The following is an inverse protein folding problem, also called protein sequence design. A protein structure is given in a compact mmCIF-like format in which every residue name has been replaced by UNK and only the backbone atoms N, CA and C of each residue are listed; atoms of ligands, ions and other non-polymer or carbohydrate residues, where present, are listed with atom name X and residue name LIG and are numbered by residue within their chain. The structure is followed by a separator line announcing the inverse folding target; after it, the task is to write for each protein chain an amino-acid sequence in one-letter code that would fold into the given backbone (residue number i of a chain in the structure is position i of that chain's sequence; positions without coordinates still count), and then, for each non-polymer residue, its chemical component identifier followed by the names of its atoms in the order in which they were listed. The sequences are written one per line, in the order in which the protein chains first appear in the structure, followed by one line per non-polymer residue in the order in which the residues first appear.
data_IF_368136060991
#
_entry.id   IF_368136060991
#
_cell.length_a   1.000
_cell.length_b   1.000
_cell.length_c   1.000
_cell.angle_alpha   90.00
_cell.angle_beta   90.00
_cell.angle_gamma   90.00
#
_symmetry.space_group_name_H-M   'P 1'
#
loop_
_entity.id
_entity.type
_entity.pdbx_description
1 polymer ?
#
# COMPACT_ATOMS: atom_id res chain seq x y z
N UNK A 1 6.70 -4.95 -19.05
CA UNK A 1 7.65 -4.85 -19.38
C UNK A 1 7.64 -6.68 -19.76
N UNK A 2 8.04 -7.30 -20.38
CA UNK A 2 8.11 -8.79 -20.81
C UNK A 2 8.65 -9.65 -19.68
N UNK A 3 7.88 -10.53 -19.10
CA UNK A 3 7.63 -11.46 -17.70
C UNK A 3 7.95 -10.81 -16.61
N UNK A 4 7.58 -9.46 -16.28
CA UNK A 4 7.47 -8.76 -15.20
C UNK A 4 6.44 -9.60 -14.18
N UNK A 5 6.40 -9.61 -12.75
CA UNK A 5 5.65 -10.28 -12.11
C UNK A 5 5.00 -9.17 -10.87
N UNK A 6 5.91 -8.31 -10.79
CA UNK A 6 5.73 -7.58 -9.50
C UNK A 6 5.96 -6.14 -10.20
N UNK A 7 5.41 -4.92 -9.40
CA UNK A 7 6.17 -3.64 -9.32
C UNK A 7 7.19 -3.05 -8.69
N UNK A 8 7.45 -2.35 -9.07
CA UNK A 8 8.45 -1.41 -8.44
C UNK A 8 7.53 -0.51 -7.44
N UNK A 9 7.77 -0.82 -6.17
CA UNK A 9 7.10 0.54 -5.23
C UNK A 9 7.59 1.64 -4.99
N UNK A 10 7.03 3.16 -5.15
CA UNK A 10 7.60 3.81 -5.02
C UNK A 10 6.76 5.06 -4.07
N UNK A 11 7.84 6.04 -3.15
CA UNK A 11 7.50 7.13 -2.61
C UNK A 11 7.09 8.35 -3.77
N UNK A 12 5.69 8.77 -3.56
CA UNK A 12 5.74 9.92 -3.81
C UNK A 12 6.07 11.53 -4.07
N UNK A 13 6.96 11.27 -2.83
CA UNK A 13 7.60 13.11 -2.51
C UNK A 13 8.93 12.38 -1.96
N UNK A 14 9.51 13.30 -2.04
CA UNK A 14 11.26 13.21 -1.54
C UNK A 14 11.10 13.49 -0.01
N UNK A 15 10.24 13.76 0.54
CA UNK A 15 9.80 14.32 1.60
C UNK A 15 9.45 13.21 2.96
N UNK A 16 8.46 12.26 2.24
CA UNK A 16 8.27 10.33 2.21
C UNK A 16 8.69 9.67 2.35
N UNK A 17 9.86 9.74 1.66
CA UNK A 17 10.69 8.10 1.11
C UNK A 17 11.45 7.62 2.22
N UNK A 18 11.75 6.58 1.90
CA UNK A 18 12.97 5.95 2.99
C UNK A 18 14.34 6.45 2.07
N UNK A 19 15.01 6.90 3.61
CA UNK A 19 16.29 7.72 2.95
C UNK A 19 17.39 6.58 3.11
N UNK A 20 18.24 6.66 1.66
CA UNK A 20 19.49 5.76 1.21
C UNK A 20 20.47 5.51 2.94
N UNK A 21 20.41 4.27 3.17
CA UNK A 21 21.55 3.62 3.95
C UNK A 21 23.12 3.41 3.53
N UNK A 22 23.77 3.32 4.30
CA UNK A 22 25.24 2.90 3.87
C UNK A 22 25.06 1.57 2.66
N UNK A 23 25.65 2.18 0.96
CA UNK A 23 25.81 0.87 -0.14
C UNK A 23 24.07 0.68 -0.51
N UNK A 24 23.42 2.06 -0.29
CA UNK A 24 22.41 1.85 -1.55
C UNK A 24 21.96 3.43 -2.00
N UNK A 25 21.46 3.55 -2.70
CA UNK A 25 20.48 5.07 -3.53
C UNK A 25 19.58 4.72 -3.65
N UNK A 26 18.92 6.50 -3.60
CA UNK A 26 17.28 6.54 -4.12
C UNK A 26 17.52 6.95 -5.45
N UNK A 27 16.64 6.60 -6.06
CA UNK A 27 16.31 7.33 -7.50
C UNK A 27 15.31 8.63 -7.64
N UNK A 28 15.60 9.67 -8.16
CA UNK A 28 14.18 10.43 -8.04
C UNK A 28 13.75 10.49 -9.58
N UNK A 29 12.48 10.27 -10.00
CA UNK A 29 12.08 9.77 -11.13
C UNK A 29 11.02 10.68 -11.39
N UNK A 30 11.16 10.78 -12.74
CA UNK A 30 9.80 11.75 -13.52
C UNK A 30 9.42 10.30 -14.22
N UNK A 31 8.41 10.80 -14.15
CA UNK A 31 7.15 9.19 -14.83
C UNK A 31 5.74 10.01 -15.47
N UNK A 32 5.80 8.86 -16.83
CA UNK A 32 4.47 9.96 -17.10
C UNK A 32 3.13 8.88 -16.42
N UNK A 33 2.49 10.00 -16.19
CA UNK A 33 1.16 9.64 -15.46
C UNK A 33 0.38 8.75 -16.00
N UNK A 34 0.60 7.74 -16.73
CA UNK A 34 -0.23 7.13 -17.84
C UNK A 34 0.88 5.67 -17.25
N UNK A 35 1.56 5.82 -17.11
CA UNK A 35 2.58 4.59 -16.40
C UNK A 35 2.76 4.08 -14.67
N UNK A 36 2.22 5.29 -14.16
CA UNK A 36 1.58 4.67 -12.71
C UNK A 36 0.62 4.48 -12.11
N UNK A 37 0.79 3.65 -11.28
CA UNK A 37 -0.65 3.18 -10.62
C UNK A 37 -0.59 3.93 -9.20
N UNK A 38 -1.25 4.61 -8.69
CA UNK A 38 -1.15 5.13 -7.45
C UNK A 38 -2.45 3.82 -6.58
N UNK A 39 -2.37 4.52 -5.23
CA UNK A 39 -3.39 3.69 -4.52
C UNK A 39 -2.68 4.26 -2.58
N UNK A 40 -3.71 4.05 -1.97
CA UNK A 40 -3.54 4.37 -0.32
C UNK A 40 -2.54 3.27 0.25
N UNK A 41 -1.96 3.72 1.03
CA UNK A 41 -0.88 3.21 1.27
C UNK A 41 -1.19 2.66 2.57
N UNK A 42 -2.37 3.25 3.23
CA UNK A 42 -2.86 3.00 4.40
C UNK A 42 -4.09 2.04 4.42
N UNK A 43 -4.68 1.96 3.22
CA UNK A 43 -5.31 0.93 2.90
C UNK A 43 -4.63 -0.56 2.69
N UNK A 44 -3.90 -0.37 2.12
CA UNK A 44 -2.88 -1.35 1.92
C UNK A 44 -2.61 -1.85 3.21
N UNK A 45 -1.98 -1.74 4.26
CA UNK A 45 -1.77 -2.03 5.83
C UNK A 45 -3.11 -2.98 5.89
N UNK A 46 -4.46 -2.51 5.37
CA UNK A 46 -5.65 -3.88 5.64
C UNK A 46 -5.83 -4.88 5.21
N UNK A 47 -4.84 -4.22 3.30
CA UNK A 47 -4.18 -5.95 2.96
C UNK A 47 -3.59 -7.07 3.32
N UNK A 48 -2.35 -6.49 3.92
CA UNK A 48 -1.39 -6.86 4.44
C UNK A 48 -1.54 -7.77 5.65
N UNK A 49 -2.87 -7.29 6.54
CA UNK A 49 -3.40 -7.96 7.26
C UNK A 49 -4.49 -8.68 7.26
N UNK A 50 -5.06 -8.86 5.97
CA UNK A 50 -5.91 -9.71 5.90
C UNK A 50 -7.34 -9.00 6.24
N UNK A 51 -7.65 -7.93 6.69
CA UNK A 51 -8.63 -7.06 7.06
C UNK A 51 -9.73 -6.81 5.58
N UNK A 52 -10.89 -6.48 6.19
CA UNK A 52 -11.87 -5.41 5.27
C UNK A 52 -11.70 -3.91 5.04
N UNK A 53 -11.83 -3.47 3.96
CA UNK A 53 -11.43 -1.83 3.63
C UNK A 53 -12.31 -1.44 3.73
N UNK A 54 -13.47 -0.61 4.38
CA UNK A 54 -14.56 -0.30 4.48
C UNK A 54 -14.69 0.98 3.48
N UNK A 55 -15.87 0.85 2.85
CA UNK A 55 -16.26 1.91 1.70
C UNK A 55 -16.48 3.80 2.70
N UNK A 56 -16.83 3.44 3.44
CA UNK A 56 -16.99 4.38 4.49
C UNK A 56 -17.55 4.01 6.30
N UNK A 57 -17.56 5.24 6.79
CA UNK A 57 -18.03 4.38 8.83
C UNK A 57 -19.07 3.51 8.05
N UNK A 58 -20.04 4.24 7.83
CA UNK A 58 -21.63 3.30 7.68
C UNK A 58 -21.49 1.92 7.15
N UNK A 59 -20.55 1.76 6.26
CA UNK A 59 -20.37 0.83 5.89
C UNK A 59 -19.53 -0.58 7.07
N UNK A 60 -18.44 0.38 7.22
CA UNK A 60 -17.36 -0.45 8.40
C UNK A 60 -18.93 -0.97 10.00
N UNK A 61 -19.31 0.32 10.28
CA UNK A 61 -20.75 -0.12 11.61
C UNK A 61 -21.21 -1.70 10.94
N UNK A 62 -21.29 -1.66 9.67
CA UNK A 62 -22.35 -2.83 9.39
C UNK A 62 -21.77 -3.77 9.07
N UNK A 63 -20.66 -3.80 8.52
CA UNK A 63 -19.66 -5.15 8.30
C UNK A 63 -19.14 -5.62 9.97
N UNK A 64 -19.03 -4.85 10.96
CA UNK A 64 -18.52 -4.79 12.56
C UNK A 64 -19.76 -5.63 13.03
N UNK A 65 -21.07 -5.06 13.03
CA UNK A 65 -21.96 -6.03 13.13
C UNK A 65 -22.67 -7.04 12.90
N UNK A 66 -22.37 -7.71 11.36
CA UNK A 66 -22.33 -8.43 10.91
C UNK A 66 -21.22 -9.97 11.54
N UNK A 67 -20.22 -9.28 12.01
CA UNK A 67 -19.52 -10.28 12.56
C UNK A 67 -19.72 -10.60 13.80
N UNK A 68 -20.00 -9.44 14.60
CA UNK A 68 -21.00 -9.92 16.51
C UNK A 68 -21.89 -10.83 15.91
N UNK A 69 -22.47 -10.35 15.12
CA UNK A 69 -23.70 -11.44 15.14
C UNK A 69 -23.54 -12.81 14.71
N UNK A 70 -21.96 -12.98 14.47
CA UNK A 70 -21.73 -14.35 13.64
C UNK A 70 -20.69 -14.81 14.95
N UNK A 71 -20.33 -14.09 16.24
CA UNK A 71 -19.85 -14.42 16.98
C UNK A 71 -18.42 -14.23 16.98
N UNK A 72 -17.62 -13.22 15.78
CA UNK A 72 -16.32 -13.25 15.78
C UNK A 72 -16.32 -11.47 16.04
N UNK A 73 -14.93 -11.62 16.71
CA UNK A 73 -13.98 -10.22 16.71
C UNK A 73 -13.80 -9.56 15.76
N UNK A 74 -13.83 -8.56 15.92
CA UNK A 74 -13.58 -7.02 15.41
C UNK A 74 -12.03 -7.07 14.76
N UNK A 75 -12.27 -6.83 13.33
CA UNK A 75 -10.36 -7.06 13.02
C UNK A 75 -10.55 -8.67 12.36
N UNK A 76 -11.49 -9.81 12.39
CA UNK A 76 -11.05 -10.75 12.60
C UNK A 76 -10.41 -11.08 10.95
N UNK A 77 -9.66 -11.69 10.60
CA UNK A 77 -8.99 -12.43 9.58
C UNK A 77 -9.40 -13.65 9.28
N UNK A 78 -10.25 -13.85 8.19
CA UNK A 78 -10.85 -14.87 7.10
C UNK A 78 -9.94 -15.49 6.43
N UNK A 79 -8.24 -15.64 6.23
CA UNK A 79 -7.65 -15.38 5.43
C UNK A 79 -6.60 -16.38 5.65
N UNK A 80 -6.82 -17.18 7.32
CA UNK A 80 -5.51 -17.44 7.91
C UNK A 80 -5.62 -19.11 7.81
N UNK A 81 -4.25 -19.35 7.06
CA UNK A 81 -4.00 -20.72 6.48
C UNK A 81 -5.19 -22.24 7.28
N UNK A 82 -5.58 -21.47 9.02
CA UNK A 82 -5.81 -22.81 9.34
C UNK A 82 -7.57 -22.72 9.71
N UNK A 83 -8.10 -21.54 9.11
CA UNK A 83 -9.37 -21.26 9.43
C UNK A 83 -10.38 -21.09 7.73
N UNK A 84 -8.95 -20.87 6.81
CA UNK A 84 -10.13 -20.16 5.47
C UNK A 84 -10.67 -20.83 4.89
N UNK A 85 -11.02 -22.40 5.17
CA UNK A 85 -11.66 -23.51 4.30
C UNK A 85 -13.07 -23.77 5.10
N UNK A 86 -13.33 -22.68 6.50
CA UNK A 86 -14.53 -22.45 7.17
C UNK A 86 -15.51 -21.34 6.73
N UNK A 87 -14.57 -20.26 5.99
CA UNK A 87 -15.30 -19.17 5.69
C UNK A 87 -15.13 -18.74 4.38
N UNK A 88 -15.43 -19.20 3.14
CA UNK A 88 -15.48 -18.92 2.05
C UNK A 88 -16.24 -17.90 1.72
N UNK A 89 -17.40 -17.50 2.07
CA UNK A 89 -18.15 -16.31 1.67
C UNK A 89 -17.12 -14.71 2.17
N UNK A 90 -17.01 -15.18 3.81
CA UNK A 90 -16.45 -13.84 4.52
C UNK A 90 -14.92 -13.39 3.91
N UNK A 91 -14.30 -14.56 3.83
CA UNK A 91 -13.11 -14.31 2.73
C UNK A 91 -13.37 -13.67 1.57
N UNK A 92 -14.08 -13.65 0.70
CA UNK A 92 -14.45 -12.90 -0.63
C UNK A 92 -15.10 -11.85 -0.56
N UNK A 93 -15.66 -11.45 0.83
CA UNK A 93 -16.23 -10.23 0.81
C UNK A 93 -14.79 -9.39 1.44
N UNK A 94 -13.96 -9.99 1.96
CA UNK A 94 -12.37 -9.21 2.40
C UNK A 94 -11.89 -8.85 1.40
N UNK A 95 -11.88 -9.63 0.52
CA UNK A 95 -10.62 -9.93 -0.73
C UNK A 95 -11.50 -8.79 -2.23
N UNK A 96 -12.31 -9.00 -2.07
CA UNK A 96 -13.49 -7.97 -3.25
C UNK A 96 -13.04 -5.86 -2.42
N UNK A 97 -13.53 -6.51 -1.27
CA UNK A 97 -13.06 -4.98 -0.60
C UNK A 97 -11.42 -4.45 -1.12
N UNK A 98 -10.38 -5.23 -1.22
CA UNK A 98 -9.18 -4.85 -1.52
C UNK A 98 -8.69 -3.79 -3.01
N UNK A 99 -9.97 -3.99 -3.63
CA UNK A 99 -10.06 -3.16 -4.86
C UNK A 99 -10.03 -1.54 -4.38
N UNK A 100 -10.68 -1.18 -3.15
CA UNK A 100 -10.71 0.24 -2.56
C UNK A 100 -9.36 0.67 -2.19
N UNK A 101 -8.08 -0.15 -2.14
CA UNK A 101 -6.46 0.71 -2.67
C UNK A 101 -6.50 1.07 -3.02
N UNK A 102 -7.42 1.51 -4.47
CA UNK A 102 -7.02 2.21 -5.29
C UNK A 102 -7.78 4.06 -5.38
N UNK A 103 -8.83 3.88 -4.28
CA UNK A 103 -10.09 4.45 -3.82
C UNK A 103 -9.33 5.52 -3.08
N UNK A 104 -8.40 6.50 -3.43
CA UNK A 104 -7.94 7.55 -2.91
C UNK A 104 -8.98 8.80 -2.33
N UNK A 105 -9.13 8.63 -0.98
CA UNK A 105 -10.23 9.91 -0.66
C UNK A 105 -9.54 11.21 -0.62
N UNK A 106 -8.25 11.09 0.52
CA UNK A 106 -7.28 12.09 0.54
C UNK A 106 -5.75 11.74 -0.34
N UNK A 107 -5.38 12.97 -1.45
CA UNK A 107 -4.50 12.78 -1.59
C UNK A 107 -2.91 13.75 -0.61
N UNK A 108 -2.28 13.31 0.06
CA UNK A 108 -1.60 13.90 0.69
C UNK A 108 -0.35 12.81 0.74
N UNK A 109 1.24 13.03 0.58
CA UNK A 109 2.92 12.62 0.62
C UNK A 109 2.68 11.50 1.89
N UNK A 110 1.66 11.59 2.64
CA UNK A 110 1.69 10.21 3.76
C UNK A 110 1.10 8.87 3.44
N UNK A 111 -0.18 9.38 2.59
CA UNK A 111 -1.08 8.74 2.37
C UNK A 111 -1.08 7.44 1.25
N UNK A 112 -0.40 8.16 0.37
CA UNK A 112 -0.23 8.35 -1.28
C UNK A 112 0.70 7.41 -1.75
N UNK A 113 0.94 6.42 -2.13
CA UNK A 113 2.10 5.53 -2.99
C UNK A 113 1.72 5.14 -4.07
N UNK A 114 2.88 5.13 -5.21
CA UNK A 114 3.11 4.49 -6.36
C UNK A 114 3.80 3.28 -6.41
N UNK A 115 3.05 2.78 -7.79
CA UNK A 115 3.84 1.53 -7.84
C UNK A 115 4.22 1.64 -10.04
N UNK A 116 5.11 1.32 -10.01
CA UNK A 116 5.46 1.14 -11.67
C UNK A 116 5.95 -0.01 -12.18
N UNK A 117 6.17 0.05 -13.33
CA UNK A 117 6.09 -1.32 -13.86
C UNK A 117 7.70 -1.74 -13.93
N UNK A 118 8.76 -0.73 -14.15
CA UNK A 118 10.02 -0.63 -14.71
C UNK A 118 10.65 1.05 -14.10
N UNK A 119 11.65 0.78 -14.24
CA UNK A 119 12.42 2.16 -14.07
C UNK A 119 13.48 2.21 -15.28
N UNK A 120 13.38 3.40 -16.43
CA UNK A 120 13.66 3.67 -17.21
C UNK A 120 15.21 4.95 -16.96
N UNK A 121 16.28 4.34 -17.91
CA UNK A 121 17.38 5.38 -17.79
C UNK A 121 17.00 6.87 -17.99
N UNK A 122 16.08 6.84 -18.75
CA UNK A 122 15.58 8.83 -18.99
C UNK A 122 14.40 9.39 -17.48
N UNK A 123 13.80 7.91 -17.23
CA UNK A 123 13.00 8.50 -16.02
C UNK A 123 14.02 9.49 -14.88
N UNK A 124 15.52 8.81 -14.81
CA UNK A 124 16.00 9.41 -13.85
C UNK A 124 16.24 10.72 -13.84
N UNK A 125 15.74 11.57 -13.06
CA UNK A 125 16.22 13.24 -12.49
C UNK A 125 17.09 13.64 -11.72
N UNK A 126 17.36 12.44 -10.82
CA UNK A 126 19.05 12.48 -9.87
C UNK A 126 18.95 11.37 -8.82
N UNK A 127 19.71 11.41 -8.63
CA UNK A 127 20.44 10.20 -7.58
C UNK A 127 20.71 11.04 -6.20
N UNK A 128 19.86 10.36 -5.11
CA UNK A 128 20.16 10.36 -4.15
C UNK A 128 21.47 9.54 -2.76
N UNK A 129 22.52 9.89 -2.88
CA UNK A 129 23.47 9.03 -2.15
C UNK A 129 23.28 8.75 -0.28
N UNK A 130 23.67 7.97 -0.09
CA UNK A 130 23.59 7.79 1.54
C UNK A 130 24.83 8.54 2.25
N UNK A 131 24.56 10.02 3.00
CA UNK A 131 25.38 11.08 3.37
C UNK A 131 25.43 10.72 4.80
N UNK A 132 26.55 10.56 5.71
CA UNK A 132 26.88 10.18 7.23
C UNK A 132 26.40 11.82 7.96
N UNK A 133 26.34 12.88 6.77
CA UNK A 133 26.50 14.11 7.94
C UNK A 133 25.19 14.60 7.57
N UNK A 134 23.97 14.17 6.96
CA UNK A 134 22.40 14.54 7.56
C UNK A 134 21.68 14.26 8.13
N UNK A 135 22.08 12.60 7.94
CA UNK A 135 21.48 11.86 9.23
C UNK A 135 21.39 13.04 11.11
N UNK A 136 22.98 13.08 11.39
CA UNK A 136 23.17 14.14 12.33
C UNK A 136 21.89 15.07 12.62
N UNK A 137 21.49 15.59 11.64
CA UNK A 137 21.09 16.95 12.15
C UNK A 137 19.42 16.73 12.08
N UNK A 138 19.11 15.85 11.32
CA UNK A 138 17.93 15.48 11.76
C UNK A 138 17.10 14.63 13.27
N UNK A 139 17.97 14.52 14.08
CA UNK A 139 17.60 13.69 15.09
C UNK A 139 17.12 14.68 16.39
#
# INVERSE_FOLDING_TARGET
PKGVEFPVWCSISEENMLRPIPDTIVYVLEVDRSEIIYFDGSKWDYVLNHLYIPKDKEDAEAYNKKLEEKGFKHGFSFIDKKTRHFYPTERKIVMNSWMRVFEIDEWNIFKVQANIWQIKKDMIKDIIYYDEESRLYNK
#
